data_IF_878186745131
#
_entry.id   IF_878186745131
#
_cell.length_a   1.000
_cell.length_b   1.000
_cell.length_c   1.000
_cell.angle_alpha   90.00
_cell.angle_beta   90.00
_cell.angle_gamma   90.00
#
_symmetry.space_group_name_H-M   'P 1'
#
loop_
_entity.id
_entity.type
_entity.pdbx_description
1 polymer ?
#
# COMPACT_ATOMS: atom_id res chain seq x y z
N UNK A 1 -27.07 -41.89 -8.80
CA UNK A 1 -27.38 -40.81 -8.73
C UNK A 1 -26.85 -39.82 -7.85
N UNK A 2 -26.87 -38.26 -8.06
CA UNK A 2 -26.00 -37.60 -7.40
C UNK A 2 -27.53 -37.05 -6.55
N UNK A 3 -27.51 -37.23 -4.76
CA UNK A 3 -28.93 -36.45 -4.29
C UNK A 3 -28.55 -35.19 -4.51
N UNK A 4 -29.53 -33.98 -5.46
CA UNK A 4 -29.61 -32.94 -5.70
C UNK A 4 -30.05 -32.78 -4.15
N UNK A 5 -29.55 -32.05 -2.98
CA UNK A 5 -29.90 -31.38 -1.73
C UNK A 5 -30.44 -29.37 -2.63
N UNK A 6 -31.85 -29.66 -2.38
CA UNK A 6 -32.02 -28.19 -2.92
C UNK A 6 -32.71 -27.59 -1.46
N UNK A 7 -31.11 -26.72 -1.35
CA UNK A 7 -31.31 -26.00 0.07
C UNK A 7 -32.28 -24.95 -0.10
N UNK A 8 -33.61 -24.76 0.46
CA UNK A 8 -34.49 -23.80 0.38
C UNK A 8 -34.27 -22.77 1.61
N UNK A 9 -33.83 -21.73 0.95
CA UNK A 9 -33.34 -20.52 1.53
C UNK A 9 -34.34 -20.05 2.35
N UNK A 10 -35.24 -20.77 3.16
CA UNK A 10 -36.15 -19.63 3.92
C UNK A 10 -35.97 -18.62 4.71
N UNK A 11 -36.36 -17.46 4.30
CA UNK A 11 -36.37 -16.17 4.66
C UNK A 11 -36.28 -15.82 6.11
N UNK A 12 -35.20 -15.53 6.32
CA UNK A 12 -34.47 -14.90 8.00
C UNK A 12 -35.85 -14.16 8.51
N UNK A 13 -36.31 -14.73 9.43
CA UNK A 13 -37.38 -13.47 10.61
C UNK A 13 -37.42 -12.91 11.73
N UNK A 14 -37.81 -11.70 11.95
CA UNK A 14 -37.03 -11.34 12.83
C UNK A 14 -36.27 -11.87 14.59
N UNK A 15 -37.09 -12.93 14.42
CA UNK A 15 -37.09 -13.80 15.74
C UNK A 15 -35.97 -15.02 15.52
N UNK A 16 -35.57 -15.44 14.60
CA UNK A 16 -34.21 -16.09 14.36
C UNK A 16 -33.29 -15.23 14.15
N UNK A 17 -33.24 -14.02 14.22
CA UNK A 17 -32.09 -13.24 13.97
C UNK A 17 -31.83 -13.13 15.88
N UNK A 18 -32.70 -12.94 16.50
CA UNK A 18 -32.75 -12.80 18.44
C UNK A 18 -32.21 -14.32 18.67
N UNK A 19 -32.59 -15.77 18.24
CA UNK A 19 -32.23 -16.37 18.47
C UNK A 19 -30.75 -17.40 18.27
N UNK A 20 -30.33 -16.25 16.91
CA UNK A 20 -29.05 -16.66 16.18
C UNK A 20 -28.18 -16.17 17.31
N UNK A 21 -28.63 -14.38 17.82
CA UNK A 21 -27.47 -13.73 18.39
C UNK A 21 -27.56 -14.17 20.03
N UNK A 22 -28.61 -14.78 20.96
CA UNK A 22 -28.42 -15.43 22.28
C UNK A 22 -27.41 -16.81 21.42
N UNK A 23 -27.30 -17.61 20.23
CA UNK A 23 -26.63 -18.51 20.57
C UNK A 23 -25.12 -18.32 20.58
N UNK A 24 -25.08 -17.16 19.44
CA UNK A 24 -23.56 -16.20 19.16
C UNK A 24 -22.72 -15.49 20.50
N UNK A 25 -23.85 -15.03 21.31
CA UNK A 25 -23.42 -14.03 22.48
C UNK A 25 -22.95 -15.16 23.69
N UNK A 26 -23.69 -16.50 23.86
CA UNK A 26 -23.29 -17.54 24.73
C UNK A 26 -22.00 -18.68 23.86
N UNK A 27 -21.78 -18.44 23.01
CA UNK A 27 -20.38 -18.66 21.99
C UNK A 27 -19.22 -17.78 22.57
N UNK A 28 -19.34 -16.43 22.68
CA UNK A 28 -18.53 -15.41 22.51
C UNK A 28 -18.53 -15.54 24.36
N UNK A 29 -19.47 -15.36 25.00
CA UNK A 29 -19.28 -15.35 26.63
C UNK A 29 -18.36 -16.48 27.46
N UNK A 30 -18.46 -18.20 26.51
CA UNK A 30 -17.83 -18.84 26.95
C UNK A 30 -16.26 -18.86 26.18
N UNK A 31 -15.55 -18.69 25.36
CA UNK A 31 -14.35 -18.37 24.79
C UNK A 31 -13.94 -17.14 24.38
N UNK A 32 -14.63 -15.74 25.36
CA UNK A 32 -14.06 -15.07 25.26
C UNK A 32 -12.36 -14.71 25.61
N UNK A 33 -11.98 -15.78 26.46
CA UNK A 33 -10.56 -15.84 26.52
C UNK A 33 -9.56 -16.13 25.82
N UNK A 34 -9.88 -17.02 24.98
CA UNK A 34 -9.34 -17.60 23.57
C UNK A 34 -9.35 -16.51 22.65
N UNK A 35 -10.53 -15.98 22.64
CA UNK A 35 -10.59 -14.90 21.17
C UNK A 35 -9.58 -13.59 21.47
N UNK A 36 -9.17 -13.21 23.10
CA UNK A 36 -8.66 -12.24 23.52
C UNK A 36 -6.97 -12.75 23.61
N UNK A 37 -6.50 -13.88 23.85
CA UNK A 37 -5.61 -14.86 23.37
C UNK A 37 -5.12 -14.26 21.76
N UNK A 38 -5.67 -14.54 21.22
CA UNK A 38 -5.20 -15.06 19.56
C UNK A 38 -5.33 -13.49 19.20
N UNK A 39 -6.22 -12.56 19.31
CA UNK A 39 -5.70 -11.02 19.50
C UNK A 39 -4.59 -10.20 19.94
N UNK A 40 -3.45 -10.48 21.20
CA UNK A 40 -2.92 -10.18 22.00
C UNK A 40 -1.84 -11.11 21.30
N UNK A 41 -1.90 -11.88 20.59
CA UNK A 41 -0.41 -12.73 19.84
C UNK A 41 -0.30 -12.31 18.36
N UNK A 42 -1.45 -11.47 17.87
CA UNK A 42 -1.65 -10.56 16.66
C UNK A 42 -0.94 -9.09 16.62
N UNK A 43 -0.40 -8.94 17.60
CA UNK A 43 0.51 -7.77 17.97
C UNK A 43 2.03 -7.60 16.94
N UNK A 44 1.85 -7.58 15.65
CA UNK A 44 2.38 -6.67 14.95
C UNK A 44 4.21 -6.81 15.08
N UNK A 45 4.92 -7.73 14.21
CA UNK A 45 6.13 -7.35 13.67
C UNK A 45 6.31 -5.94 13.93
N UNK A 46 6.81 -5.57 14.76
CA UNK A 46 7.43 -3.97 14.62
C UNK A 46 8.51 -4.18 14.27
N UNK A 47 9.02 -3.58 12.58
CA UNK A 47 9.95 -3.93 12.55
C UNK A 47 10.85 -2.30 12.60
N UNK A 48 12.23 -2.37 13.59
CA UNK A 48 13.17 -1.64 13.95
C UNK A 48 13.00 -0.10 12.85
N UNK A 49 11.75 0.93 12.96
CA UNK A 49 12.30 2.09 12.19
C UNK A 49 13.20 2.83 13.27
N UNK A 50 14.71 2.42 12.47
CA UNK A 50 15.77 3.22 12.41
C UNK A 50 15.40 5.04 12.07
N UNK A 51 15.08 5.53 13.33
CA UNK A 51 14.58 6.60 13.44
C UNK A 51 15.70 8.15 12.47
N UNK A 52 16.97 7.41 13.29
CA UNK A 52 18.26 8.48 13.44
C UNK A 52 18.95 8.76 11.87
N UNK A 53 18.69 7.78 11.21
CA UNK A 53 19.40 7.83 9.80
C UNK A 53 18.77 8.86 8.65
N UNK A 54 17.57 9.97 9.03
CA UNK A 54 17.10 10.50 8.11
C UNK A 54 16.81 12.24 8.25
N UNK A 55 17.67 12.59 7.18
CA UNK A 55 17.72 13.83 6.90
C UNK A 55 16.33 14.60 7.06
N UNK A 56 16.08 15.86 7.37
CA UNK A 56 14.84 16.26 7.14
C UNK A 56 14.52 16.85 5.70
N UNK A 57 13.36 16.00 4.80
CA UNK A 57 13.27 16.52 3.89
C UNK A 57 12.58 17.94 3.75
N UNK A 58 13.59 18.66 2.77
CA UNK A 58 13.45 20.36 2.61
C UNK A 58 12.32 20.71 2.05
N UNK A 59 11.72 21.25 1.70
CA UNK A 59 10.17 21.82 1.31
C UNK A 59 10.33 22.40 0.01
N UNK A 60 11.39 22.98 -0.28
CA UNK A 60 11.50 22.96 -1.73
C UNK A 60 12.90 22.22 -2.49
N UNK A 61 12.46 21.41 -3.31
CA UNK A 61 13.59 20.42 -3.32
C UNK A 61 13.57 19.97 -4.97
N UNK A 62 14.94 20.36 -5.66
CA UNK A 62 14.93 18.96 -7.29
C UNK A 62 15.63 18.17 -7.09
N UNK A 63 15.46 17.19 -7.19
CA UNK A 63 16.72 15.88 -7.13
C UNK A 63 16.55 14.86 -8.31
N UNK A 64 17.60 14.62 -8.92
CA UNK A 64 17.63 13.33 -10.04
C UNK A 64 18.19 11.83 -9.48
N UNK A 65 17.05 10.96 -9.90
CA UNK A 65 17.59 9.38 -10.36
C UNK A 65 17.44 9.00 -11.04
N UNK A 66 18.37 7.91 -11.15
CA UNK A 66 18.01 6.70 -12.58
C UNK A 66 16.79 5.57 -11.46
N UNK A 67 15.39 5.49 -12.42
CA UNK A 67 14.75 4.32 -11.85
C UNK A 67 15.66 2.93 -12.39
N UNK A 68 15.31 1.92 -12.00
CA UNK A 68 16.00 0.84 -13.00
C UNK A 68 14.46 -0.68 -12.81
N UNK A 69 14.54 -0.92 -13.93
CA UNK A 69 13.32 -2.27 -14.19
C UNK A 69 14.05 -3.74 -13.24
N UNK A 70 13.07 -3.68 -12.38
CA UNK A 70 14.23 -5.41 -11.93
C UNK A 70 12.52 -6.38 -12.54
N UNK A 71 12.98 -7.54 -13.04
CA UNK A 71 12.54 -8.21 -13.37
C UNK A 71 12.26 -9.13 -12.00
N UNK A 72 11.27 -9.47 -11.96
CA UNK A 72 10.58 -10.53 -10.82
C UNK A 72 10.35 -11.63 -11.40
N UNK A 73 11.66 -12.87 -10.86
CA UNK A 73 10.96 -13.98 -11.31
C UNK A 73 10.45 -14.48 -9.95
N UNK A 74 9.47 -14.81 -10.31
CA UNK A 74 8.10 -15.74 -9.91
C UNK A 74 9.06 -17.35 -9.47
N UNK A 75 8.70 -17.48 -8.20
CA UNK A 75 9.43 -19.05 -8.20
C UNK A 75 8.55 -19.94 -7.94
N UNK A 76 7.34 -19.74 -9.07
CA UNK A 76 6.74 -20.27 -9.66
C UNK A 76 6.74 -21.35 -10.75
N UNK A 77 7.02 -22.88 -10.76
CA UNK A 77 7.43 -23.51 -11.83
C UNK A 77 6.56 -23.44 -12.74
N UNK A 78 5.75 -23.12 -12.98
CA UNK A 78 4.41 -23.12 -14.01
C UNK A 78 4.01 -21.56 -14.83
N UNK A 79 4.88 -20.18 -14.35
CA UNK A 79 4.89 -19.16 -15.35
C UNK A 79 5.88 -18.84 -15.71
N UNK A 80 5.02 -18.42 -17.31
CA UNK A 80 5.90 -18.32 -18.46
C UNK A 80 5.72 -16.85 -18.62
N UNK A 81 5.28 -16.10 -17.77
CA UNK A 81 4.74 -14.73 -18.11
C UNK A 81 6.67 -13.83 -17.27
N UNK A 82 7.09 -12.78 -17.92
CA UNK A 82 8.10 -12.50 -17.17
C UNK A 82 7.28 -10.95 -16.49
N UNK A 83 7.57 -10.63 -15.48
CA UNK A 83 6.76 -9.18 -14.33
C UNK A 83 8.11 -9.06 -14.24
N UNK A 84 7.81 -7.35 -14.56
CA UNK A 84 8.87 -6.60 -14.31
C UNK A 84 8.08 -5.60 -13.62
N UNK A 85 9.36 -4.47 -12.56
CA UNK A 85 8.70 -3.46 -11.68
C UNK A 85 9.60 -2.68 -11.64
N UNK A 86 9.13 -1.50 -11.70
CA UNK A 86 10.25 -0.25 -11.36
C UNK A 86 8.95 0.72 -10.24
N UNK A 87 9.99 1.61 -9.94
CA UNK A 87 9.37 2.86 -9.29
C UNK A 87 8.17 3.37 -10.34
N UNK A 88 8.45 4.21 -11.39
CA UNK A 88 7.61 4.56 -12.57
C UNK A 88 6.19 4.12 -12.86
N UNK A 89 6.58 2.34 -12.71
CA UNK A 89 5.94 1.80 -13.60
C UNK A 89 4.85 1.71 -12.78
N UNK A 90 4.74 2.01 -11.17
CA UNK A 90 3.41 2.28 -10.21
C UNK A 90 2.78 3.18 -10.98
N UNK A 91 3.04 4.16 -11.28
CA UNK A 91 1.89 5.15 -11.68
C UNK A 91 1.48 5.04 -12.84
N UNK A 92 1.82 4.20 -13.83
CA UNK A 92 1.55 4.39 -15.26
C UNK A 92 1.83 3.23 -15.92
N UNK A 93 0.23 2.98 -16.44
CA UNK A 93 0.37 1.55 -17.54
C UNK A 93 1.53 1.64 -18.93
N UNK A 94 1.86 2.78 -19.39
CA UNK A 94 3.27 2.83 -20.31
C UNK A 94 3.94 1.83 -20.04
N UNK A 95 4.26 1.04 -21.01
CA UNK A 95 4.91 0.20 -21.02
C UNK A 95 6.19 0.55 -21.84
N UNK A 96 6.41 1.58 -22.46
CA UNK A 96 7.55 2.37 -23.20
C UNK A 96 8.25 3.26 -22.18
N UNK A 97 8.61 3.49 -20.74
CA UNK A 97 9.54 3.64 -20.02
C UNK A 97 11.16 4.14 -20.39
N UNK A 98 11.71 4.86 -20.88
CA UNK A 98 13.48 4.70 -20.82
C UNK A 98 13.57 5.15 -19.53
N UNK A 99 14.51 3.71 -19.28
CA UNK A 99 15.32 3.58 -18.01
C UNK A 99 16.55 4.07 -18.18
N UNK A 100 16.75 4.34 -19.56
CA UNK A 100 18.22 4.85 -19.66
C UNK A 100 18.56 6.75 -19.10
N UNK A 101 17.23 7.16 -19.21
CA UNK A 101 17.06 8.96 -18.65
C UNK A 101 16.56 8.53 -17.35
N UNK A 102 17.18 9.62 -16.52
CA UNK A 102 17.07 10.15 -15.05
C UNK A 102 15.87 10.46 -14.88
N UNK A 103 15.01 10.41 -13.63
CA UNK A 103 14.01 10.96 -13.39
C UNK A 103 14.22 12.17 -12.63
N UNK A 104 13.56 13.38 -12.47
CA UNK A 104 13.67 14.53 -11.83
C UNK A 104 12.58 14.35 -10.53
N UNK A 105 12.80 14.71 -9.65
CA UNK A 105 11.17 14.59 -8.48
C UNK A 105 11.87 16.08 -8.44
N UNK A 106 10.70 16.76 -8.23
CA UNK A 106 10.91 17.97 -7.46
C UNK A 106 9.19 17.79 -6.61
N UNK A 107 10.09 18.66 -5.25
CA UNK A 107 9.36 18.95 -4.58
C UNK A 107 8.76 20.30 -4.20
N UNK A 108 7.78 21.00 -4.61
CA UNK A 108 7.54 22.03 -3.64
C UNK A 108 6.15 21.97 -2.81
N UNK A 109 6.67 22.74 -1.37
CA UNK A 109 5.69 23.26 -0.43
C UNK A 109 5.00 21.60 0.03
N UNK A 110 3.98 21.59 -0.64
CA UNK A 110 2.70 20.22 -0.54
C UNK A 110 2.56 19.52 -2.15
N UNK A 111 3.29 20.12 -2.64
CA UNK A 111 3.08 19.34 -4.24
C UNK A 111 4.44 18.81 -4.41
N UNK A 112 4.34 17.02 -5.25
CA UNK A 112 5.66 16.39 -5.72
C UNK A 112 5.13 16.38 -7.26
N UNK A 113 6.48 16.82 -8.03
CA UNK A 113 6.29 16.48 -9.52
C UNK A 113 7.56 14.88 -9.79
N UNK A 114 7.40 14.39 -10.51
CA UNK A 114 7.76 13.19 -11.16
C UNK A 114 7.95 13.61 -12.90
N UNK A 115 9.16 14.16 -13.04
CA UNK A 115 9.31 14.38 -14.45
C UNK A 115 10.03 12.92 -15.18
N UNK A 116 9.97 12.40 -16.22
CA UNK A 116 10.18 11.11 -16.95
C UNK A 116 10.15 11.41 -18.39
N UNK A 117 10.78 10.66 -19.19
CA UNK A 117 11.07 10.74 -20.57
C UNK A 117 10.77 9.26 -21.17
N UNK A 118 9.71 9.17 -22.36
CA UNK A 118 8.87 7.98 -23.06
C UNK A 118 10.75 7.36 -23.88
N UNK A 119 10.84 6.54 -24.44
CA UNK A 119 11.47 5.46 -24.97
C UNK A 119 11.44 6.77 -27.14
N UNK A 120 9.90 7.45 -26.83
CA UNK A 120 9.78 8.06 -28.06
C UNK A 120 10.22 10.02 -27.73
N UNK A 121 10.95 9.85 -26.87
CA UNK A 121 11.50 11.22 -26.20
C UNK A 121 10.39 11.99 -25.97
N UNK A 122 9.17 11.43 -25.40
CA UNK A 122 7.84 12.43 -24.80
C UNK A 122 8.19 12.23 -23.59
N UNK A 123 7.65 14.07 -23.11
CA UNK A 123 8.40 13.95 -21.49
C UNK A 123 7.16 13.94 -20.88
N UNK A 124 6.62 13.24 -19.58
CA UNK A 124 5.73 13.59 -18.87
C UNK A 124 5.78 13.89 -17.60
N UNK A 125 4.92 14.72 -16.71
CA UNK A 125 5.06 15.31 -15.59
C UNK A 125 4.04 14.55 -14.97
N UNK A 126 4.10 13.65 -13.84
CA UNK A 126 2.94 13.39 -12.62
C UNK A 126 2.96 14.20 -11.67
N UNK A 127 2.04 14.81 -11.04
CA UNK A 127 2.19 15.67 -10.07
C UNK A 127 1.02 14.80 -9.17
N UNK A 128 1.50 15.11 -8.15
CA UNK A 128 0.98 14.62 -6.87
C UNK A 128 0.61 15.61 -5.61
N UNK A 129 -0.39 15.44 -4.78
CA UNK A 129 -0.63 16.40 -3.36
C UNK A 129 -0.06 15.35 -2.12
N UNK A 130 0.54 16.32 -1.48
CA UNK A 130 1.05 15.43 -0.56
C UNK A 130 1.07 16.77 0.68
N UNK A 131 2.29 16.41 2.17
CA UNK A 131 2.34 16.67 3.17
C UNK A 131 3.72 16.80 3.43
N UNK A 132 4.56 17.45 4.07
CA UNK A 132 5.56 17.14 4.95
C UNK A 132 5.04 16.68 6.38
N UNK A 133 5.64 15.56 6.84
CA UNK A 133 5.58 14.99 8.13
C UNK A 133 6.92 14.55 9.25
N UNK A 134 7.36 15.34 9.68
CA UNK A 134 8.44 15.33 10.51
C UNK A 134 9.52 15.48 9.71
N UNK A 135 10.46 14.19 9.17
CA UNK A 135 11.67 14.30 8.04
C UNK A 135 11.39 13.56 6.74
N UNK A 136 9.85 13.33 6.35
CA UNK A 136 9.31 12.73 4.97
C UNK A 136 8.75 13.63 4.44
N UNK A 137 8.36 13.97 3.08
CA UNK A 137 7.24 14.18 2.27
C UNK A 137 6.31 12.65 2.22
N UNK A 138 5.03 12.97 2.49
CA UNK A 138 4.26 12.22 2.25
C UNK A 138 3.03 12.38 1.36
N UNK A 139 2.91 11.56 0.24
CA UNK A 139 1.13 11.33 -0.14
C UNK A 139 0.97 10.01 -0.57
N UNK A 140 -0.44 10.15 -1.05
CA UNK A 140 -1.10 9.11 -0.96
C UNK A 140 -2.04 8.63 -2.72
N UNK A 141 -1.71 7.47 -3.17
CA UNK A 141 -2.34 6.80 -4.24
C UNK A 141 -3.30 6.00 -3.81
N UNK A 142 -4.72 5.84 -5.20
CA UNK A 142 -5.17 5.08 -5.31
C UNK A 142 -6.34 4.53 -4.13
N UNK A 143 -7.01 5.92 -3.82
CA UNK A 143 -8.07 5.37 -3.22
C UNK A 143 -9.14 4.87 -3.83
N UNK A 144 -9.79 3.24 -3.00
CA UNK A 144 -10.85 2.56 -3.27
C UNK A 144 -11.09 2.08 -1.87
N UNK A 145 -12.52 3.15 -2.02
CA UNK A 145 -13.53 2.57 -1.19
C UNK A 145 -14.20 1.77 -1.44
N UNK A 146 -14.15 0.79 -0.68
CA UNK A 146 -15.22 -0.72 -0.63
C UNK A 146 -15.86 -0.74 0.26
N UNK A 147 -17.40 -1.29 -0.21
CA UNK A 147 -18.62 -0.74 0.61
C UNK A 147 -19.06 -2.42 -0.19
N UNK A 148 -18.80 -2.88 1.13
CA UNK A 148 -19.70 -4.44 1.93
C UNK A 148 -20.86 -3.95 2.59
N UNK A 149 -21.78 -5.07 2.01
CA UNK A 149 -23.27 -4.38 2.49
C UNK A 149 -23.61 -3.67 3.51
N UNK A 150 -23.88 -2.27 3.53
CA UNK A 150 -23.90 -0.49 4.25
C UNK A 150 -23.15 -0.74 5.47
N UNK A 151 -22.72 -1.77 5.95
CA UNK A 151 -22.38 -1.77 7.15
C UNK A 151 -20.91 -2.11 7.53
N UNK A 152 -20.08 -2.19 6.40
CA UNK A 152 -18.55 -2.41 6.16
C UNK A 152 -17.81 -1.22 4.81
N UNK A 153 -17.36 -0.43 5.20
CA UNK A 153 -16.56 0.44 4.88
C UNK A 153 -14.70 0.18 4.45
N UNK A 154 -14.13 -0.46 3.97
CA UNK A 154 -12.95 -0.57 4.14
C UNK A 154 -12.22 0.54 2.80
N UNK A 155 -11.38 0.96 3.29
CA UNK A 155 -10.44 2.46 2.45
C UNK A 155 -8.94 1.38 2.35
N UNK A 156 -9.18 0.99 1.21
CA UNK A 156 -7.70 0.92 0.59
C UNK A 156 -6.79 1.55 -0.16
N UNK A 157 -5.75 2.03 0.54
CA UNK A 157 -4.57 3.26 0.04
C UNK A 157 -3.43 2.97 -0.16
N UNK A 158 -2.89 3.35 -1.01
CA UNK A 158 -1.04 3.01 -0.84
C UNK A 158 -0.56 4.79 -0.45
N UNK A 159 0.33 4.53 0.43
CA UNK A 159 0.91 6.05 1.04
C UNK A 159 2.76 5.33 0.61
N UNK A 160 2.71 6.49 0.07
CA UNK A 160 4.36 7.02 -0.26
C UNK A 160 4.74 7.44 0.71
N UNK A 161 6.04 7.66 1.38
CA UNK A 161 6.80 8.41 2.09
C UNK A 161 8.84 8.56 1.34
N UNK A 162 8.32 9.74 1.11
CA UNK A 162 9.88 10.15 0.59
C UNK A 162 10.99 10.71 2.01
N UNK A 163 11.85 10.27 1.97
CA UNK A 163 12.77 10.38 2.86
C UNK A 163 14.40 10.21 2.19
N UNK A 164 15.20 11.56 2.86
CA UNK A 164 16.33 11.59 2.69
C UNK A 164 17.18 10.87 3.75
N UNK A 165 18.14 9.84 3.16
CA UNK A 165 19.07 9.50 4.23
C UNK A 165 20.10 10.22 4.42
N UNK A 166 20.66 10.55 3.01
CA UNK A 166 21.56 11.74 3.10
C UNK A 166 21.43 12.90 1.98
N UNK A 167 22.33 13.30 1.90
CA UNK A 167 22.44 14.40 0.84
C UNK A 167 22.19 13.36 -0.71
N UNK A 168 22.49 12.42 -0.82
CA UNK A 168 22.90 11.72 -1.99
C UNK A 168 22.05 10.42 -1.86
N UNK A 169 21.08 10.08 -1.43
CA UNK A 169 20.39 9.28 -1.29
C UNK A 169 19.16 9.68 -0.45
N UNK A 170 18.38 8.63 -1.74
CA UNK A 170 16.64 9.05 -1.31
C UNK A 170 16.11 7.45 -1.18
N UNK A 171 15.12 7.59 -0.40
CA UNK A 171 14.37 6.32 -0.30
C UNK A 171 13.08 7.08 -0.36
N UNK A 172 12.33 6.01 -1.29
CA UNK A 172 10.84 6.07 -1.33
C UNK A 172 10.27 4.36 -0.61
N UNK A 173 9.30 4.77 0.38
CA UNK A 173 8.54 4.02 0.89
C UNK A 173 7.20 4.09 0.66
N UNK A 174 7.19 2.91 0.07
CA UNK A 174 5.95 2.66 -0.22
C UNK A 174 4.74 1.50 0.64
N UNK A 175 3.79 2.13 1.27
CA UNK A 175 3.18 1.75 2.12
C UNK A 175 1.70 0.79 1.64
N UNK A 176 1.21 -0.05 1.78
CA UNK A 176 -0.24 -0.61 1.30
C UNK A 176 -0.69 -0.54 2.83
N UNK A 177 -1.52 -0.08 2.26
CA UNK A 177 -2.39 0.29 3.87
C UNK A 177 -4.28 -0.06 3.71
N UNK A 178 -4.55 -1.43 4.28
CA UNK A 178 -5.87 -1.55 4.56
C UNK A 178 -6.56 -1.00 5.55
N UNK A 179 -7.43 0.10 5.82
CA UNK A 179 -8.11 0.66 6.70
C UNK A 179 -9.73 0.49 6.71
N UNK A 180 -9.82 -1.08 7.68
CA UNK A 180 -11.19 -1.43 7.34
C UNK A 180 -11.64 -1.45 8.67
N UNK A 181 -12.70 -0.82 9.26
CA UNK A 181 -13.40 -1.09 10.16
C UNK A 181 -14.11 -1.97 10.53
N UNK A 182 -13.88 -3.28 10.75
CA UNK A 182 -14.54 -5.13 11.26
C UNK A 182 -14.64 -4.91 12.47
N UNK A 183 -15.90 -4.56 12.75
CA UNK A 183 -16.62 -4.77 14.20
C UNK A 183 -16.05 -6.02 15.13
N UNK A 184 -15.46 -6.89 14.13
CA UNK A 184 -15.15 -8.17 15.32
C UNK A 184 -13.61 -8.44 15.04
N UNK A 185 -12.70 -8.44 13.38
CA UNK A 185 -11.75 -8.92 13.77
C UNK A 185 -10.61 -7.83 12.33
N UNK A 186 -9.62 -7.27 13.17
CA UNK A 186 -8.68 -6.61 12.76
C UNK A 186 -7.74 -7.40 11.98
N UNK A 187 -8.59 -7.32 10.33
CA UNK A 187 -7.97 -8.06 9.13
C UNK A 187 -7.50 -6.95 8.18
N UNK A 188 -6.37 -6.13 8.80
CA UNK A 188 -5.36 -5.51 7.96
C UNK A 188 -4.57 -5.93 7.22
N UNK A 189 -4.29 -6.59 6.02
CA UNK A 189 -2.94 -6.47 5.54
C UNK A 189 -2.38 -5.50 5.11
N UNK A 190 -0.89 -5.35 6.10
CA UNK A 190 0.13 -4.26 5.51
C UNK A 190 1.15 -5.17 5.05
N UNK A 191 1.41 -3.92 3.76
CA UNK A 191 2.89 -4.41 3.04
C UNK A 191 3.77 -3.38 2.74
N UNK A 192 5.03 -3.23 3.00
CA UNK A 192 5.78 -1.85 3.05
C UNK A 192 6.74 -2.56 1.74
N UNK A 193 7.02 -1.60 0.89
CA UNK A 193 8.19 -1.96 0.03
C UNK A 193 8.98 -0.36 0.10
N UNK A 194 10.42 -1.13 -0.12
CA UNK A 194 11.44 0.18 -0.22
C UNK A 194 11.95 0.18 -1.66
N UNK A 195 12.45 1.43 -2.06
CA UNK A 195 12.98 2.00 -3.09
C UNK A 195 14.06 2.89 -2.63
N UNK A 196 15.46 2.20 -2.94
CA UNK A 196 16.44 2.98 -2.47
C UNK A 196 17.36 3.89 -3.89
N UNK A 197 17.50 4.71 -4.02
CA UNK A 197 18.02 5.62 -5.38
C UNK A 197 19.26 6.17 -4.79
N UNK A 198 20.46 6.46 -5.66
CA UNK A 198 21.13 7.39 -5.31
C UNK A 198 20.90 8.80 -6.17
N UNK A 199 21.13 9.66 -5.44
CA UNK A 199 20.76 11.05 -6.05
C UNK A 199 21.88 11.73 -6.99
N UNK A 200 21.68 12.24 -8.00
CA UNK A 200 22.69 12.78 -9.14
C UNK A 200 22.84 14.05 -8.46
N UNK A 201 23.68 14.64 -7.66
CA UNK A 201 24.09 15.69 -7.35
C UNK A 201 24.33 16.61 -9.26
N UNK A 202 23.08 17.66 -9.54
CA UNK A 202 23.78 18.97 -9.82
C UNK A 202 24.40 19.47 -9.16
N UNK A 203 25.47 19.58 -9.96
CA UNK A 203 26.56 20.28 -9.61
C UNK A 203 26.27 22.11 -10.50
#
# INVERSE_FOLDING_TARGET
MKKIVVEKIEYCRSKDLKKYSKKVNLYFKRKFRFVFFILLASCGVQNPIDKDLYVKCPTDTTVVFYDKLDTLFSNAKYDTEVHTRSFIKNFTDKQFIDYSKPIELKIQKNQLFLKFEDALQRKFVLHFYGKHYKNKFVFYTNYETINFPLIFTTKQMTKYAVCFINKTTLEIKEYYVSEGMMLFFGAGHSSNRIYKFNTISNE
#
